data_IF_814210695363
#
_entry.id   IF_814210695363
#
_cell.length_a   1.000
_cell.length_b   1.000
_cell.length_c   1.000
_cell.angle_alpha   90.00
_cell.angle_beta   90.00
_cell.angle_gamma   90.00
#
_symmetry.space_group_name_H-M   'P 1'
#
loop_
_entity.id
_entity.type
_entity.pdbx_description
1 polymer ?
#
# COMPACT_ATOMS: atom_id res chain seq x y z
N UNK A 1 8.62 18.92 18.79
CA UNK A 1 7.33 18.10 18.93
C UNK A 1 6.68 17.48 19.92
N UNK A 2 5.79 18.00 20.17
CA UNK A 2 4.51 18.24 21.60
C UNK A 2 4.05 16.74 20.78
N UNK A 3 3.31 16.08 21.77
CA UNK A 3 2.13 14.44 21.76
C UNK A 3 1.02 15.16 20.75
N UNK A 4 0.48 16.15 20.64
CA UNK A 4 -0.39 16.86 20.18
C UNK A 4 -0.27 16.94 18.47
N UNK A 5 1.05 17.57 18.66
CA UNK A 5 1.93 17.33 16.55
C UNK A 5 1.84 16.32 16.39
N UNK A 6 2.32 14.73 17.11
CA UNK A 6 2.84 13.72 16.30
C UNK A 6 1.84 13.62 16.22
N UNK A 7 0.29 13.49 16.84
CA UNK A 7 -1.14 13.15 16.26
C UNK A 7 -1.14 13.78 15.18
N UNK A 8 -0.87 15.02 15.10
CA UNK A 8 -1.50 15.39 13.69
C UNK A 8 -0.78 14.70 12.71
N UNK A 9 0.40 14.35 12.71
CA UNK A 9 1.27 13.89 11.49
C UNK A 9 0.79 12.56 11.32
N UNK A 10 0.52 11.99 12.51
CA UNK A 10 0.19 10.17 12.52
C UNK A 10 -1.78 10.07 12.34
N UNK A 11 -2.48 11.06 12.29
CA UNK A 11 -3.69 10.69 12.41
C UNK A 11 -4.39 10.12 10.93
N UNK A 12 -5.20 9.27 11.01
CA UNK A 12 -5.75 9.10 10.11
C UNK A 12 -5.78 9.40 8.41
N UNK A 13 -6.25 10.64 8.26
CA UNK A 13 -6.05 11.44 7.24
C UNK A 13 -4.28 11.63 6.64
N UNK A 14 -3.35 11.65 7.24
CA UNK A 14 -1.86 11.48 6.73
C UNK A 14 -1.37 10.62 6.50
N UNK A 15 -2.30 9.36 6.99
CA UNK A 15 -2.13 8.44 6.26
C UNK A 15 -2.46 7.98 5.06
N UNK A 16 -3.73 8.53 4.79
CA UNK A 16 -4.48 8.47 3.71
C UNK A 16 -3.80 9.47 2.66
N UNK A 17 -3.26 10.41 3.15
CA UNK A 17 -2.66 11.37 1.79
C UNK A 17 -1.51 10.47 1.39
N UNK A 18 -0.57 10.30 2.08
CA UNK A 18 0.75 8.97 1.86
C UNK A 18 0.13 8.22 0.71
N UNK A 19 -0.91 6.93 1.32
CA UNK A 19 -1.52 6.30 0.54
C UNK A 19 -1.90 6.85 -1.06
N UNK A 20 -2.43 8.00 -0.94
CA UNK A 20 -2.49 8.48 -2.07
C UNK A 20 -1.78 9.26 -2.99
N UNK A 21 -0.40 9.71 -2.53
CA UNK A 21 0.84 9.61 -3.14
C UNK A 21 1.41 9.01 -3.78
N UNK A 22 1.67 7.58 -2.75
CA UNK A 22 1.88 6.62 -3.49
C UNK A 22 1.59 6.00 -4.71
N UNK A 23 -0.14 5.94 -4.57
CA UNK A 23 -0.83 5.88 -5.94
C UNK A 23 -0.52 6.55 -6.81
N UNK A 24 -0.83 7.79 -7.02
CA UNK A 24 -0.53 8.56 -7.67
C UNK A 24 0.86 8.69 -8.70
N UNK A 25 1.89 8.10 -8.02
CA UNK A 25 3.32 8.29 -8.43
C UNK A 25 3.39 6.36 -8.72
N UNK A 26 2.64 5.72 -8.33
CA UNK A 26 2.35 4.48 -9.35
C UNK A 26 1.98 4.37 -10.25
N UNK A 27 0.52 5.01 -10.34
CA UNK A 27 -0.11 5.09 -11.87
C UNK A 27 0.88 5.72 -13.10
N UNK A 28 1.28 6.74 -12.65
CA UNK A 28 2.37 7.71 -13.87
C UNK A 28 3.85 6.58 -14.03
N UNK A 29 4.05 6.11 -13.01
CA UNK A 29 5.35 4.73 -13.45
C UNK A 29 4.95 3.97 -14.47
N UNK A 30 3.39 3.44 -14.04
CA UNK A 30 2.66 2.65 -15.01
C UNK A 30 2.40 2.67 -16.43
N UNK A 31 2.48 4.17 -16.67
CA UNK A 31 1.69 4.90 -17.76
C UNK A 31 3.09 4.55 -18.80
N UNK A 32 4.15 4.48 -18.33
CA UNK A 32 5.27 4.34 -18.62
C UNK A 32 5.99 3.06 -18.80
N UNK A 33 4.97 2.12 -18.87
CA UNK A 33 5.22 0.63 -19.47
C UNK A 33 5.05 0.03 -20.55
N UNK A 34 5.94 -0.37 -20.99
CA UNK A 34 6.60 -1.05 -22.00
C UNK A 34 7.77 0.07 -23.44
N UNK A 35 8.08 1.39 -22.77
CA UNK A 35 8.73 2.05 -22.99
C UNK A 35 10.16 1.85 -22.74
N UNK A 36 10.34 0.91 -21.49
CA UNK A 36 12.05 0.38 -21.17
C UNK A 36 12.36 -0.95 -20.58
N UNK A 37 13.06 -1.10 -21.53
CA UNK A 37 13.05 -3.00 -20.81
C UNK A 37 14.93 -3.19 -20.84
N UNK A 38 15.06 -4.18 -20.05
CA UNK A 38 16.03 -4.90 -19.54
C UNK A 38 16.07 -6.32 -20.18
N UNK A 39 17.27 -6.34 -20.67
CA UNK A 39 17.73 -7.97 -21.05
C UNK A 39 18.72 -8.51 -20.65
N UNK A 40 18.45 -10.03 -20.02
CA UNK A 40 19.79 -10.54 -19.56
C UNK A 40 20.12 -11.75 -20.41
N UNK A 41 20.88 -11.56 -21.18
CA UNK A 41 21.47 -13.17 -21.93
C UNK A 41 22.31 -14.21 -21.02
N UNK A 42 22.04 -15.52 -20.67
CA UNK A 42 22.67 -16.32 -20.05
C UNK A 42 23.61 -16.65 -21.20
N UNK A 43 24.82 -16.73 -21.11
CA UNK A 43 25.96 -17.27 -22.36
C UNK A 43 26.19 -18.93 -22.06
N UNK A 44 25.29 -19.20 -20.93
CA UNK A 44 25.95 -20.54 -20.87
C UNK A 44 24.83 -21.79 -20.60
N UNK A 45 23.63 -21.29 -20.42
CA UNK A 45 22.36 -21.68 -20.58
C UNK A 45 21.57 -20.95 -22.38
N UNK A 46 22.09 -20.11 -23.25
CA UNK A 46 21.20 -19.18 -23.69
C UNK A 46 20.27 -18.84 -23.45
N UNK A 47 19.70 -19.11 -22.83
CA UNK A 47 18.22 -18.09 -21.92
C UNK A 47 18.42 -16.47 -21.83
N UNK A 48 17.23 -16.49 -22.50
CA UNK A 48 16.95 -15.01 -22.44
C UNK A 48 15.82 -14.39 -21.10
N UNK A 49 15.89 -13.41 -20.87
CA UNK A 49 14.94 -13.45 -19.86
C UNK A 49 14.82 -11.34 -19.64
N UNK A 50 13.39 -10.85 -19.98
CA UNK A 50 13.37 -9.64 -20.09
C UNK A 50 12.44 -8.91 -19.29
N UNK A 51 12.50 -8.16 -18.16
CA UNK A 51 11.87 -6.98 -17.50
C UNK A 51 11.30 -5.40 -17.99
N UNK A 52 10.44 -5.11 -17.95
CA UNK A 52 10.36 -3.79 -18.08
C UNK A 52 11.04 -3.20 -16.71
N UNK A 53 11.86 -1.94 -16.60
CA UNK A 53 12.55 -1.07 -15.62
C UNK A 53 11.46 -0.18 -14.86
N UNK A 54 10.22 -0.09 -15.22
CA UNK A 54 9.19 0.29 -14.13
C UNK A 54 8.80 -0.91 -13.70
N UNK A 55 8.51 -1.98 -13.76
CA UNK A 55 7.57 -3.12 -13.12
C UNK A 55 7.94 -2.67 -11.70
N UNK A 56 9.15 -3.11 -11.32
CA UNK A 56 9.58 -2.78 -9.68
C UNK A 56 9.29 -1.68 -9.03
N UNK A 57 9.26 -0.58 -9.56
CA UNK A 57 9.09 0.49 -8.88
C UNK A 57 7.59 0.95 -8.88
N UNK A 58 6.71 0.21 -9.48
CA UNK A 58 5.15 0.56 -9.76
C UNK A 58 4.76 -0.55 -8.42
N UNK A 59 5.47 -1.73 -8.88
CA UNK A 59 4.91 -3.12 -7.37
C UNK A 59 5.13 -2.28 -5.87
N UNK A 60 6.42 -1.78 -5.87
CA UNK A 60 6.67 -1.53 -4.33
C UNK A 60 5.50 -0.14 -3.78
N UNK A 61 5.25 0.73 -4.60
CA UNK A 61 4.64 2.25 -4.52
C UNK A 61 3.38 1.54 -4.79
N UNK A 62 2.81 0.63 -5.46
CA UNK A 62 1.33 -0.25 -5.21
C UNK A 62 1.34 -0.69 -3.73
N UNK A 63 2.64 -1.22 -3.15
CA UNK A 63 2.35 -2.10 -2.18
C UNK A 63 2.41 -1.31 -0.74
N UNK A 64 2.98 -0.17 -0.52
CA UNK A 64 3.18 1.10 -0.24
C UNK A 64 1.80 1.57 -0.28
N UNK A 65 1.32 2.19 -0.80
CA UNK A 65 0.04 2.62 -0.98
C UNK A 65 -1.16 1.96 0.01
N UNK A 66 -1.24 0.43 -0.37
CA UNK A 66 -2.38 -0.74 0.63
C UNK A 66 -1.72 -0.44 1.82
N UNK A 67 -0.43 -0.61 2.17
CA UNK A 67 -0.15 -0.80 3.24
C UNK A 67 -0.73 0.76 3.94
N UNK A 68 0.01 1.66 3.54
CA UNK A 68 -1.30 3.18 4.23
C UNK A 68 -2.30 3.01 4.39
N UNK A 69 -3.10 2.93 2.90
CA UNK A 69 -4.98 2.37 3.17
C UNK A 69 -4.76 1.59 4.26
N UNK A 70 -4.51 0.76 4.69
CA UNK A 70 -5.06 -0.41 5.60
C UNK A 70 -4.52 0.02 7.34
N UNK A 71 -3.63 1.18 7.55
CA UNK A 71 -3.19 1.99 8.12
C UNK A 71 -4.11 3.33 8.78
N UNK A 72 -4.55 3.45 7.11
CA UNK A 72 -5.48 4.52 7.50
C UNK A 72 -7.45 3.95 8.55
N UNK A 73 -7.48 2.65 8.55
CA UNK A 73 -8.60 2.22 9.25
C UNK A 73 -8.25 1.66 10.75
N UNK A 74 -6.88 1.14 10.60
CA UNK A 74 -6.68 0.79 11.74
C UNK A 74 -6.44 1.91 12.71
N UNK A 75 -5.45 3.09 12.38
CA UNK A 75 -5.59 4.27 13.37
C UNK A 75 -6.66 4.84 13.88
N UNK A 76 -7.34 4.93 12.37
CA UNK A 76 -9.41 5.52 13.00
C UNK A 76 -9.97 4.43 13.88
N UNK A 77 -9.91 3.12 14.13
CA UNK A 77 -10.24 2.54 15.04
C UNK A 77 -9.77 1.87 16.38
N UNK A 78 -7.92 2.39 16.14
CA UNK A 78 -7.42 2.60 17.40
C UNK A 78 -6.45 3.71 17.81
N UNK A 79 -7.42 5.00 18.03
CA UNK A 79 -6.40 5.96 18.42
C UNK A 79 -5.48 6.19 19.21
N UNK A 80 -5.37 5.20 19.91
CA UNK A 80 -4.10 4.76 21.12
C UNK A 80 -2.93 4.32 20.02
N UNK A 81 -3.01 3.73 19.09
CA UNK A 81 -1.58 3.38 18.22
C UNK A 81 -0.41 4.29 17.96
N UNK A 82 -0.94 6.04 18.03
CA UNK A 82 -0.04 6.85 17.77
C UNK A 82 -0.29 7.97 18.57
N UNK A 83 -0.26 7.67 20.26
CA UNK A 83 -0.54 8.44 21.46
C UNK A 83 1.32 8.57 21.80
N UNK A 84 1.66 9.56 22.45
CA UNK A 84 2.58 9.75 23.64
C UNK A 84 4.13 9.84 22.42
N UNK A 85 3.71 10.24 21.20
CA UNK A 85 5.52 10.11 20.49
C UNK A 85 5.27 9.05 19.72
N UNK A 86 4.78 7.87 19.60
CA UNK A 86 5.20 6.44 18.95
C UNK A 86 4.06 5.56 18.26
N UNK A 87 4.65 5.36 17.63
CA UNK A 87 3.77 4.25 16.79
C UNK A 87 3.50 2.79 17.64
N UNK A 88 2.41 2.63 17.59
CA UNK A 88 2.29 1.01 18.43
C UNK A 88 3.09 -0.11 17.18
N UNK A 89 3.03 -1.28 17.93
CA UNK A 89 3.96 -2.35 17.37
C UNK A 89 2.82 -2.62 15.96
N UNK A 90 1.78 -3.02 16.25
CA UNK A 90 1.02 -3.45 14.95
C UNK A 90 1.13 -3.03 13.67
N UNK A 91 0.97 -1.20 14.04
CA UNK A 91 1.63 -0.30 13.12
C UNK A 91 2.80 -0.10 12.25
N UNK A 92 3.48 -0.62 13.10
CA UNK A 92 5.49 -1.20 12.28
C UNK A 92 5.23 -2.31 11.31
N UNK A 93 4.34 -3.34 11.55
CA UNK A 93 4.31 -3.92 10.42
C UNK A 93 4.14 -3.84 9.42
N UNK A 94 4.49 -4.42 8.39
CA UNK A 94 4.63 -4.70 7.04
C UNK A 94 3.93 -5.49 6.64
N UNK A 95 3.38 -6.39 6.76
CA UNK A 95 2.50 -7.48 6.37
C UNK A 95 1.07 -7.70 6.77
N UNK A 96 0.90 -6.73 4.71
CA UNK A 96 -0.33 -6.35 4.66
C UNK A 96 -1.68 -7.09 4.81
N UNK A 97 -1.32 -8.45 4.88
CA UNK A 97 -2.80 -9.89 5.26
C UNK A 97 -2.91 -9.50 6.48
N UNK A 98 -1.90 -9.16 7.87
CA UNK A 98 -1.89 -9.53 9.23
C UNK A 98 -3.04 -7.94 9.50
N UNK A 99 -2.13 -6.62 8.41
CA UNK A 99 -2.70 -5.73 9.02
C UNK A 99 -4.15 -5.70 8.57
N UNK A 100 -4.10 -5.88 7.46
CA UNK A 100 -5.55 -6.07 6.70
C UNK A 100 -6.66 -6.93 8.22
N UNK A 101 -6.70 -8.07 8.38
CA UNK A 101 -6.85 -8.61 9.11
C UNK A 101 -7.51 -8.17 10.84
N UNK A 102 -6.56 -7.42 11.29
CA UNK A 102 -7.07 -6.15 12.17
C UNK A 102 -7.79 -5.34 12.40
N UNK A 103 -8.15 -5.03 11.23
CA UNK A 103 -9.32 -4.10 10.77
C UNK A 103 -10.70 -4.52 10.94
N UNK A 104 -11.85 -3.73 11.51
CA UNK A 104 -13.07 -3.88 11.24
C UNK A 104 -13.84 -3.15 9.40
N UNK A 105 -13.13 -2.31 9.29
CA UNK A 105 -13.57 -1.42 8.51
C UNK A 105 -13.01 -1.68 7.14
N UNK A 106 -12.26 -2.47 7.20
CA UNK A 106 -11.80 -2.85 6.07
C UNK A 106 -12.65 -3.85 4.78
N UNK A 107 -13.04 -3.18 3.83
CA UNK A 107 -13.90 -3.90 2.58
C UNK A 107 -13.43 -5.07 2.17
N UNK A 108 -14.17 -5.91 1.78
CA UNK A 108 -14.41 -7.15 0.98
C UNK A 108 -13.19 -8.24 1.46
N UNK A 109 -13.01 -8.34 2.78
CA UNK A 109 -11.82 -9.16 3.38
C UNK A 109 -11.40 -10.31 2.51
N UNK A 110 -12.08 -11.20 2.10
CA UNK A 110 -11.72 -12.63 1.31
C UNK A 110 -10.88 -12.17 0.00
N UNK A 111 -11.90 -11.44 -0.76
CA UNK A 111 -11.11 -11.02 -1.91
C UNK A 111 -9.71 -10.25 -1.92
N UNK A 112 -9.85 -9.18 -1.21
CA UNK A 112 -8.34 -8.09 -0.42
C UNK A 112 -7.27 -9.45 -0.18
N UNK A 113 -7.60 -9.86 0.93
CA UNK A 113 -6.56 -10.98 1.86
C UNK A 113 -5.43 -11.39 0.14
N UNK A 114 -6.26 -12.15 -0.51
CA UNK A 114 -5.72 -12.63 -2.07
C UNK A 114 -4.79 -11.80 -2.34
N UNK A 115 -5.52 -10.80 -2.78
CA UNK A 115 -4.69 -9.67 -3.60
C UNK A 115 -3.21 -8.82 -2.58
N UNK A 116 -4.03 -9.03 -1.46
CA UNK A 116 -3.01 -8.57 -0.90
C UNK A 116 -1.56 -9.19 -0.16
N UNK A 117 -1.68 -10.41 -0.26
CA UNK A 117 -1.04 -12.02 -0.09
C UNK A 117 0.30 -11.26 -1.14
N UNK A 118 -0.58 -11.25 -2.59
CA UNK A 118 0.55 -11.23 -3.66
C UNK A 118 1.36 -9.77 -3.84
N UNK A 119 0.88 -8.89 -3.41
CA UNK A 119 1.67 -8.00 -3.17
C UNK A 119 2.36 -7.53 -1.69
N UNK A 120 2.27 -8.70 -0.65
CA UNK A 120 2.98 -8.55 0.28
C UNK A 120 4.45 -10.22 -0.14
N UNK A 121 4.18 -10.94 -1.01
CA UNK A 121 4.78 -11.77 -1.68
C UNK A 121 5.57 -11.67 -2.15
N UNK A 122 5.33 -10.58 -3.55
CA UNK A 122 6.31 -9.60 -4.54
C UNK A 122 7.00 -8.51 -3.65
N UNK A 123 6.56 -8.16 -2.52
CA UNK A 123 7.20 -7.39 -1.48
C UNK A 123 8.84 -7.91 -0.54
N UNK A 124 8.54 -9.24 -0.55
CA UNK A 124 9.52 -9.73 0.33
C UNK A 124 10.21 -10.44 -0.70
N UNK A 125 10.50 -10.05 -1.92
CA UNK A 125 10.96 -11.26 -2.83
C UNK A 125 11.72 -10.33 -4.01
N UNK A 126 11.38 -9.91 -5.03
CA UNK A 126 11.53 -9.70 -6.63
C UNK A 126 11.49 -7.98 -6.65
N UNK A 127 10.57 -7.81 -5.79
CA UNK A 127 10.79 -6.35 -5.93
C UNK A 127 11.34 -5.62 -4.53
N UNK A 128 11.81 -5.99 -3.68
CA UNK A 128 12.53 -5.27 -2.95
C UNK A 128 14.07 -5.79 -3.18
N UNK A 129 14.09 -7.08 -3.30
CA UNK A 129 15.62 -7.42 -3.40
C UNK A 129 15.47 -8.28 -4.94
N UNK A 130 17.23 -7.99 -5.47
CA UNK A 130 17.30 -9.35 -6.77
C UNK A 130 16.69 -10.50 -6.87
N UNK A 131 16.39 -11.11 -5.33
CA UNK A 131 16.08 -12.58 -5.23
C UNK A 131 15.01 -12.41 -4.13
N UNK A 132 14.43 -13.77 -3.79
CA UNK A 132 14.01 -13.76 -2.72
C UNK A 132 15.07 -14.24 -1.03
N UNK A 133 14.00 -13.52 0.06
CA UNK A 133 15.28 -13.98 1.58
C UNK A 133 16.09 -15.03 1.84
N UNK A 134 15.41 -16.34 0.81
CA UNK A 134 15.96 -17.46 0.93
C UNK A 134 15.62 -18.17 -0.96
N UNK A 135 16.80 -19.23 -1.07
CA UNK A 135 17.38 -19.40 -2.20
C UNK A 135 15.83 -20.29 -2.48
N UNK A 136 14.83 -21.00 -1.31
CA UNK A 136 14.03 -21.91 -1.85
C UNK A 136 12.99 -20.90 -1.88
N UNK A 137 12.84 -19.48 -1.58
CA UNK A 137 11.85 -18.58 -2.19
C UNK A 137 11.68 -17.76 -3.25
N UNK A 138 13.07 -18.46 -3.62
CA UNK A 138 13.23 -17.22 -5.14
C UNK A 138 12.64 -17.99 -6.18
N UNK A 139 11.69 -17.53 -6.33
CA UNK A 139 11.02 -17.64 -8.22
C UNK A 139 11.88 -16.52 -8.86
N UNK A 140 11.39 -16.48 -10.39
CA UNK A 140 11.80 -15.64 -11.05
C UNK A 140 10.56 -14.44 -10.93
N UNK A 141 11.15 -12.96 -11.31
CA UNK A 141 10.46 -12.00 -10.86
C UNK A 141 8.88 -12.44 -11.45
N UNK A 142 7.85 -12.22 -11.14
CA UNK A 142 6.57 -12.26 -11.82
C UNK A 142 7.14 -10.52 -12.25
N UNK A 143 6.43 -10.79 -13.78
CA UNK A 143 6.17 -9.03 -13.93
C UNK A 143 4.85 -8.61 -13.63
N UNK A 144 4.66 -7.37 -13.23
CA UNK A 144 3.73 -6.67 -12.49
C UNK A 144 2.66 -7.19 -13.99
N UNK A 145 1.99 -8.28 -14.10
CA UNK A 145 0.75 -8.54 -15.14
C UNK A 145 -0.22 -7.42 -15.11
N UNK A 146 -0.67 -7.02 -16.48
CA UNK A 146 -2.11 -6.52 -16.23
C UNK A 146 -3.38 -7.27 -15.60
N UNK A 147 -3.20 -8.11 -14.78
CA UNK A 147 -4.14 -9.05 -14.50
C UNK A 147 -4.06 -8.79 -12.75
N UNK A 148 -2.53 -8.74 -12.11
CA UNK A 148 -2.25 -8.14 -10.75
C UNK A 148 -2.55 -6.52 -10.51
N UNK A 149 -1.86 -6.12 -11.82
CA UNK A 149 -2.19 -4.70 -11.96
C UNK A 149 -3.78 -4.07 -11.94
N UNK A 150 -5.03 -4.86 -12.14
CA UNK A 150 -6.32 -4.92 -12.08
C UNK A 150 -6.77 -4.95 -11.34
N UNK A 151 -6.26 -6.38 -10.82
CA UNK A 151 -6.83 -6.44 -8.37
C UNK A 151 -6.11 -5.35 -7.87
N UNK A 152 -4.88 -4.73 -8.22
CA UNK A 152 -4.54 -3.33 -7.45
C UNK A 152 -5.53 -2.20 -7.56
N UNK A 153 -6.13 -1.91 -8.41
CA UNK A 153 -7.10 -0.82 -8.98
C UNK A 153 -7.88 -1.05 -8.60
N UNK A 154 -8.74 -2.36 -8.39
CA UNK A 154 -10.07 -2.61 -8.22
C UNK A 154 -9.47 -2.78 -6.17
N UNK A 155 -8.73 -3.00 -5.73
CA UNK A 155 -8.77 -2.96 -4.09
C UNK A 155 -8.01 -1.21 -3.56
N UNK A 156 -7.39 -0.68 -4.41
CA UNK A 156 -7.08 0.29 -4.04
C UNK A 156 -8.18 1.37 -4.27
N UNK A 157 -9.02 1.54 -5.10
CA UNK A 157 -10.36 2.12 -5.15
C UNK A 157 -11.44 1.78 -4.15
N UNK A 158 -11.55 0.51 -4.10
CA UNK A 158 -12.67 -0.30 -2.88
C UNK A 158 -12.52 0.66 -1.63
N UNK A 159 -11.32 0.28 -1.52
CA UNK A 159 -10.29 1.32 -0.24
C UNK A 159 -10.75 2.74 -0.16
N UNK A 160 -10.25 3.27 -0.99
CA UNK A 160 -10.54 4.84 -1.41
C UNK A 160 -12.22 5.26 -1.07
N UNK A 161 -13.23 4.89 -1.67
CA UNK A 161 -14.16 4.97 -1.55
C UNK A 161 -14.81 4.67 0.03
N UNK A 162 -14.57 3.47 1.05
CA UNK A 162 -14.94 3.24 2.35
C UNK A 162 -13.86 4.45 2.81
N UNK A 163 -12.78 4.42 3.24
CA UNK A 163 -11.67 5.70 3.66
C UNK A 163 -12.36 6.90 3.49
N UNK A 164 -12.78 7.95 2.35
CA UNK A 164 -13.67 8.55 2.59
C UNK A 164 -14.59 8.82 2.96
N UNK A 165 -15.40 8.09 2.89
CA UNK A 165 -16.81 8.07 3.90
C UNK A 165 -16.55 7.27 5.56
N UNK A 166 -15.52 7.46 5.63
CA UNK A 166 -14.88 7.20 6.80
C UNK A 166 -13.99 7.93 7.44
N UNK A 167 -13.40 8.77 7.02
CA UNK A 167 -12.60 10.15 7.36
C UNK A 167 -13.85 11.47 7.65
N UNK A 168 -14.54 11.25 6.58
CA UNK A 168 -15.85 12.54 6.31
C UNK A 168 -17.12 12.38 8.17
N UNK A 169 -16.44 11.28 8.86
CA UNK A 169 -16.92 10.64 10.27
C UNK A 169 -15.70 11.47 11.76
N UNK A 170 -16.45 12.34 12.36
CA UNK A 170 -15.79 12.93 13.62
C UNK A 170 -15.13 11.31 14.08
N UNK A 171 -13.85 12.48 13.98
CA UNK A 171 -12.78 11.41 14.73
C UNK A 171 -12.11 11.84 16.42
N UNK A 172 -12.15 10.86 17.01
CA UNK A 172 -11.74 11.16 18.38
C UNK A 172 -10.02 10.46 18.63
N UNK A 173 -9.23 11.87 18.11
CA UNK A 173 -7.63 10.94 18.33
C UNK A 173 -7.55 11.07 20.33
N UNK A 174 -6.66 10.28 20.41
CA UNK A 174 -5.50 10.87 21.87
C UNK A 174 -4.94 12.15 22.15
N UNK A 175 -5.11 12.21 23.23
CA UNK A 175 -4.61 13.74 23.75
C UNK A 175 -5.70 14.86 23.48
N UNK A 176 -6.93 14.44 22.81
CA UNK A 176 -7.91 15.86 23.06
C UNK A 176 -7.81 16.19 21.71
N UNK A 177 -7.14 15.47 20.81
CA UNK A 177 -7.08 15.53 19.15
C UNK A 177 -8.08 15.12 18.89
N UNK A 178 -8.96 15.93 18.24
CA UNK A 178 -9.98 15.27 17.50
C UNK A 178 -9.80 16.11 16.09
N UNK A 179 -11.08 15.48 14.94
CA UNK A 179 -10.91 15.73 13.54
C UNK A 179 -12.25 15.65 12.55
N UNK A 180 -12.19 16.04 11.97
CA UNK A 180 -13.28 15.66 10.44
C UNK A 180 -12.89 16.26 9.16
N UNK A 181 -12.67 15.21 8.33
CA UNK A 181 -12.29 16.28 7.22
C UNK A 181 -13.37 15.64 6.22
N UNK A 182 -12.79 16.95 5.07
CA UNK A 182 -13.71 17.36 3.97
C UNK A 182 -12.82 16.89 2.63
N UNK A 183 -13.29 15.92 2.45
CA UNK A 183 -12.40 15.44 0.79
C UNK A 183 -13.21 15.57 -0.18
N UNK A 184 -12.74 16.17 -1.01
CA UNK A 184 -13.57 16.80 -2.89
C UNK A 184 -12.33 16.52 -4.00
N UNK A 185 -12.96 15.57 -5.05
CA UNK A 185 -11.94 15.08 -5.89
C UNK A 185 -12.01 13.56 -5.93
N UNK A 186 -10.49 13.33 -6.79
CA UNK A 186 -10.17 11.98 -6.26
C UNK A 186 -9.44 11.62 -5.91
N UNK A 187 -9.70 10.64 -5.36
CA UNK A 187 -8.28 10.34 -4.09
C UNK A 187 -8.61 8.86 -3.72
N UNK A 188 -7.18 8.10 -4.18
CA UNK A 188 -7.68 5.98 -4.52
C UNK A 188 -8.08 5.63 -5.81
N UNK A 189 -8.27 6.77 -6.83
CA UNK A 189 -8.72 6.22 -7.78
C UNK A 189 -10.95 6.27 -7.38
N UNK A 190 -10.83 6.92 -6.44
CA UNK A 190 -11.96 7.06 -6.06
C UNK A 190 -13.10 8.25 -6.22
N UNK A 191 -14.03 8.20 -7.23
CA UNK A 191 -14.84 9.61 -6.86
C UNK A 191 -15.22 9.65 -6.00
N UNK A 192 -15.50 10.97 -5.28
CA UNK A 192 -15.84 11.59 -4.13
C UNK A 192 -16.31 12.95 -3.89
#
# INVERSE_FOLDING_TARGET
MTNEEFVGFACPHSWFLVADDLHDQALKLRESYGHGFLRRKDHQTGREAFWDNTDRATFLLASFALENAIKVFLVFENPSWISNGTLAKPLRSHKLTELAALSRHAPYRRKARKILGTFEDGNESWARYPCALNKASSTDPANLSPEIWTDYEWLISAYGRRLTKLLSQHWKGPHGFEATYEIHGTFLDALN
#
